data_IF_614640937274
#
_entry.id   IF_614640937274
#
_cell.length_a   1.000
_cell.length_b   1.000
_cell.length_c   1.000
_cell.angle_alpha   90.00
_cell.angle_beta   90.00
_cell.angle_gamma   90.00
#
_symmetry.space_group_name_H-M   'P 1'
#
loop_
_entity.id
_entity.type
_entity.pdbx_description
1 polymer ?
#
# COMPACT_ATOMS: atom_id res chain seq x y z
N UNK A 1 3.70 -31.72 -123.67
CA UNK A 1 3.51 -30.67 -122.62
C UNK A 1 2.59 -30.62 -121.71
N UNK A 2 1.63 -30.70 -121.73
CA UNK A 2 0.12 -30.55 -121.11
C UNK A 2 -0.19 -31.74 -119.97
N UNK A 3 -0.02 -32.90 -120.55
CA UNK A 3 0.01 -33.80 -119.48
C UNK A 3 1.40 -33.27 -118.28
N UNK A 4 2.00 -33.28 -118.37
CA UNK A 4 3.35 -32.73 -117.50
C UNK A 4 2.93 -32.45 -116.52
N UNK A 5 2.54 -30.87 -116.76
CA UNK A 5 1.97 -30.21 -116.15
C UNK A 5 1.14 -30.36 -115.39
N UNK A 6 0.04 -31.20 -115.79
CA UNK A 6 -1.66 -31.32 -115.02
C UNK A 6 -0.74 -32.37 -114.14
N UNK A 7 0.03 -33.50 -114.29
CA UNK A 7 0.21 -34.30 -113.44
C UNK A 7 1.26 -33.76 -112.67
N UNK A 8 1.97 -32.98 -112.46
CA UNK A 8 2.74 -31.35 -111.77
C UNK A 8 2.09 -30.91 -110.71
N UNK A 9 1.08 -30.56 -111.32
CA UNK A 9 0.16 -29.65 -110.59
C UNK A 9 -0.98 -30.52 -109.83
N UNK A 10 -1.20 -31.60 -109.89
CA UNK A 10 -2.10 -32.31 -108.97
C UNK A 10 -0.96 -32.86 -107.87
N UNK A 11 0.27 -33.34 -108.36
CA UNK A 11 1.28 -33.72 -107.10
C UNK A 11 1.35 -32.58 -106.29
N UNK A 12 1.96 -31.18 -107.15
CA UNK A 12 1.80 -30.31 -105.84
C UNK A 12 0.81 -29.79 -105.05
N UNK A 13 -0.84 -29.98 -105.43
CA UNK A 13 -1.92 -29.95 -105.09
C UNK A 13 -2.37 -31.33 -103.82
N UNK A 14 -1.81 -32.32 -104.34
CA UNK A 14 -1.73 -33.49 -103.10
C UNK A 14 -1.08 -33.26 -101.96
N UNK A 15 0.63 -32.44 -102.45
CA UNK A 15 1.59 -32.29 -101.34
C UNK A 15 1.28 -31.06 -100.38
N UNK A 16 0.55 -29.79 -100.93
CA UNK A 16 0.15 -29.13 -100.25
C UNK A 16 -0.92 -29.29 -99.42
N UNK A 17 -2.02 -30.25 -100.16
CA UNK A 17 -3.14 -30.53 -98.64
C UNK A 17 -2.46 -31.70 -97.89
N UNK A 18 -1.59 -32.51 -98.18
CA UNK A 18 -0.94 -33.27 -97.40
C UNK A 18 -0.23 -31.94 -96.33
N UNK A 19 0.26 -31.13 -96.17
CA UNK A 19 1.12 -30.40 -95.64
C UNK A 19 0.35 -29.07 -94.60
N UNK A 20 -0.74 -29.07 -95.43
CA UNK A 20 -2.00 -28.10 -94.73
C UNK A 20 -2.25 -29.10 -93.90
N UNK A 21 -2.91 -30.19 -93.58
CA UNK A 21 -3.34 -31.31 -93.21
C UNK A 21 -2.22 -31.74 -91.74
N UNK A 22 -1.29 -31.67 -92.20
CA UNK A 22 0.34 -31.76 -91.41
C UNK A 22 0.25 -30.72 -90.04
N UNK A 23 0.05 -29.65 -90.80
CA UNK A 23 0.24 -28.34 -89.61
C UNK A 23 -0.88 -28.16 -89.01
N UNK A 24 -1.85 -28.41 -89.49
CA UNK A 24 -3.30 -28.26 -88.76
C UNK A 24 -3.63 -29.31 -87.91
N UNK A 25 -3.12 -30.66 -88.25
CA UNK A 25 -3.27 -31.95 -86.88
C UNK A 25 -1.83 -31.15 -85.88
N UNK A 26 -0.92 -30.87 -85.65
CA UNK A 26 0.01 -30.49 -85.36
C UNK A 26 -0.42 -28.82 -84.30
N UNK A 27 -1.37 -28.53 -84.67
CA UNK A 27 -1.65 -27.28 -83.79
C UNK A 27 -2.77 -27.50 -83.57
N UNK A 28 -3.61 -28.70 -83.87
CA UNK A 28 -4.73 -29.22 -82.95
C UNK A 28 -3.87 -30.07 -81.76
N UNK A 29 -2.91 -30.79 -81.54
CA UNK A 29 -2.09 -31.57 -80.55
C UNK A 29 -1.79 -30.62 -79.71
N UNK A 30 -0.96 -29.19 -80.22
CA UNK A 30 -0.39 -28.27 -79.53
C UNK A 30 -1.95 -27.56 -78.55
N UNK A 31 -2.96 -27.66 -79.20
CA UNK A 31 -4.18 -27.01 -78.35
C UNK A 31 -4.69 -27.42 -77.35
N UNK A 32 -4.40 -29.09 -77.39
CA UNK A 32 -4.83 -30.19 -76.88
C UNK A 32 -3.81 -30.23 -75.19
N UNK A 33 -2.76 -30.19 -76.08
CA UNK A 33 -1.86 -29.52 -75.11
C UNK A 33 -1.66 -28.42 -73.98
N UNK A 34 -2.18 -27.43 -74.24
CA UNK A 34 -2.34 -26.20 -73.40
C UNK A 34 -3.61 -26.05 -72.69
N UNK A 35 -4.86 -26.78 -73.53
CA UNK A 35 -5.86 -27.11 -72.89
C UNK A 35 -5.75 -27.85 -71.59
N UNK A 36 -4.82 -29.04 -71.31
CA UNK A 36 -4.50 -30.12 -70.41
C UNK A 36 -3.77 -29.31 -69.68
N UNK A 37 -2.61 -28.10 -69.96
CA UNK A 37 -1.85 -27.58 -68.70
C UNK A 37 -2.25 -26.68 -68.48
N UNK A 38 -3.60 -25.94 -69.26
CA UNK A 38 -4.79 -24.99 -68.08
C UNK A 38 -5.64 -25.67 -67.63
N UNK A 39 -5.68 -26.82 -67.54
CA UNK A 39 -6.88 -27.79 -67.16
C UNK A 39 -5.65 -27.82 -65.76
N UNK A 40 -4.54 -28.18 -65.92
CA UNK A 40 -3.83 -28.67 -64.28
C UNK A 40 -4.24 -27.48 -63.64
N UNK A 41 -3.71 -26.35 -63.95
CA UNK A 41 -3.10 -24.96 -63.55
C UNK A 41 -4.39 -24.39 -63.14
N UNK A 42 -5.78 -24.70 -63.75
CA UNK A 42 -6.71 -24.37 -63.12
C UNK A 42 -7.11 -25.21 -61.50
N UNK A 43 -6.57 -26.19 -61.37
CA UNK A 43 -6.98 -27.24 -60.59
C UNK A 43 -5.91 -26.81 -59.16
N UNK A 44 -4.82 -26.69 -59.70
CA UNK A 44 -3.84 -26.37 -59.01
C UNK A 44 -3.97 -24.76 -58.22
N UNK A 45 -4.65 -24.05 -58.67
CA UNK A 45 -5.34 -22.46 -58.10
C UNK A 45 -6.29 -22.76 -57.54
N UNK A 46 -7.36 -23.67 -57.67
CA UNK A 46 -8.11 -24.11 -56.74
C UNK A 46 -7.43 -25.18 -55.52
N UNK A 47 -6.98 -25.47 -55.45
CA UNK A 47 -6.08 -26.17 -54.08
C UNK A 47 -5.37 -25.01 -53.24
N UNK A 48 -4.40 -23.83 -53.88
CA UNK A 48 -3.83 -22.69 -53.44
C UNK A 48 -5.11 -21.84 -52.97
N UNK A 49 -6.16 -21.65 -53.46
CA UNK A 49 -7.17 -20.71 -53.16
C UNK A 49 -7.65 -21.44 -51.80
N UNK A 50 -8.19 -22.48 -51.72
CA UNK A 50 -8.44 -23.45 -50.19
C UNK A 50 -7.49 -23.20 -49.15
N UNK A 51 -5.97 -23.62 -49.69
CA UNK A 51 -4.80 -23.26 -48.52
C UNK A 51 -5.11 -22.27 -47.84
N UNK A 52 -4.96 -20.77 -48.75
CA UNK A 52 -5.10 -19.91 -48.48
C UNK A 52 -6.30 -19.73 -47.34
N UNK A 53 -7.36 -19.94 -47.52
CA UNK A 53 -8.29 -19.88 -46.52
C UNK A 53 -8.39 -20.39 -45.51
N UNK A 54 -7.98 -21.75 -45.81
CA UNK A 54 -7.46 -22.19 -44.17
C UNK A 54 -6.53 -21.13 -43.30
N UNK A 55 -5.04 -20.82 -43.76
CA UNK A 55 -4.72 -20.12 -43.46
C UNK A 55 -5.13 -19.10 -42.48
N UNK A 56 -5.79 -18.23 -43.65
CA UNK A 56 -7.08 -16.75 -43.17
C UNK A 56 -7.29 -17.48 -41.74
N UNK A 57 -8.55 -18.37 -41.37
CA UNK A 57 -9.03 -18.94 -40.77
C UNK A 57 -8.26 -19.29 -39.31
N UNK A 58 -6.92 -19.64 -39.46
CA UNK A 58 -5.88 -20.26 -38.31
C UNK A 58 -5.73 -19.02 -38.13
N UNK A 59 -4.81 -17.85 -38.65
CA UNK A 59 -4.68 -16.64 -38.58
C UNK A 59 -5.64 -16.20 -37.57
N UNK A 60 -6.85 -15.73 -38.14
CA UNK A 60 -8.16 -15.27 -37.15
C UNK A 60 -8.23 -16.03 -35.90
N UNK A 61 -8.43 -17.06 -35.74
CA UNK A 61 -8.43 -18.19 -34.64
C UNK A 61 -6.75 -17.70 -33.91
N UNK A 62 -5.72 -18.06 -33.79
CA UNK A 62 -4.61 -17.74 -33.31
C UNK A 62 -4.68 -15.80 -32.66
N UNK A 63 -5.27 -14.93 -33.42
CA UNK A 63 -5.41 -13.64 -33.31
C UNK A 63 -6.33 -13.35 -31.92
N UNK A 64 -7.22 -14.39 -31.75
CA UNK A 64 -8.35 -14.25 -30.40
C UNK A 64 -7.40 -14.91 -29.41
N UNK A 65 -6.92 -15.77 -29.76
CA UNK A 65 -6.05 -16.28 -28.51
C UNK A 65 -4.66 -15.67 -28.17
N UNK A 66 -4.24 -14.71 -29.07
CA UNK A 66 -2.99 -13.67 -28.31
C UNK A 66 -3.76 -12.61 -27.30
N UNK A 67 -5.16 -12.67 -28.09
CA UNK A 67 -5.64 -11.10 -27.45
C UNK A 67 -6.38 -11.66 -26.03
N UNK A 68 -6.97 -13.04 -25.77
CA UNK A 68 -7.28 -13.45 -24.34
C UNK A 68 -5.77 -13.34 -23.52
N UNK A 69 -4.77 -14.02 -24.37
CA UNK A 69 -3.66 -13.98 -23.52
C UNK A 69 -2.82 -12.87 -22.91
N UNK A 70 -2.63 -11.75 -23.70
CA UNK A 70 -2.73 -10.71 -24.01
C UNK A 70 -3.47 -9.79 -22.51
N UNK A 71 -5.19 -9.77 -22.64
CA UNK A 71 -6.12 -9.50 -21.66
C UNK A 71 -5.37 -10.06 -20.07
N UNK A 72 -5.31 -11.63 -20.13
CA UNK A 72 -4.83 -12.10 -18.99
C UNK A 72 -3.29 -11.60 -18.05
N UNK A 73 -1.96 -11.25 -19.25
CA UNK A 73 -0.91 -10.76 -18.80
C UNK A 73 -1.48 -9.36 -18.23
N UNK A 74 -2.00 -8.55 -18.34
CA UNK A 74 -2.67 -7.34 -18.07
C UNK A 74 -2.98 -7.32 -16.62
N UNK A 75 -4.31 -8.39 -16.43
CA UNK A 75 -4.53 -8.43 -15.27
C UNK A 75 -3.69 -8.87 -14.29
N UNK A 76 -2.85 -10.29 -14.90
CA UNK A 76 -1.75 -10.46 -13.54
C UNK A 76 -0.94 -9.31 -13.56
N UNK A 77 -0.71 -8.65 -14.41
CA UNK A 77 0.13 -7.21 -13.88
C UNK A 77 -0.18 -6.47 -12.92
N UNK A 78 -1.59 -6.29 -12.83
CA UNK A 78 -2.18 -5.61 -12.35
C UNK A 78 -2.54 -6.23 -10.89
N UNK A 79 -2.45 -7.13 -10.28
CA UNK A 79 -2.44 -8.03 -9.49
C UNK A 79 -1.03 -8.02 -8.61
N UNK A 80 0.27 -7.84 -9.49
CA UNK A 80 1.78 -7.79 -9.11
C UNK A 80 1.57 -6.08 -8.57
N UNK A 81 1.34 -5.35 -9.17
CA UNK A 81 1.18 -4.12 -8.90
C UNK A 81 0.51 -3.71 -7.32
N UNK A 82 -0.23 -4.27 -7.12
CA UNK A 82 -1.17 -4.48 -6.07
C UNK A 82 -0.50 -4.96 -4.51
N UNK A 83 -0.02 -6.23 -5.18
CA UNK A 83 0.66 -7.27 -3.80
C UNK A 83 2.65 -6.43 -3.75
N UNK A 84 2.92 -5.89 -4.49
CA UNK A 84 4.10 -4.74 -4.18
C UNK A 84 3.51 -3.41 -3.26
N UNK A 85 2.82 -3.37 -3.82
CA UNK A 85 1.81 -2.19 -3.22
C UNK A 85 1.71 -2.54 -1.40
N UNK A 86 1.34 -3.49 -1.34
CA UNK A 86 0.79 -4.25 -0.07
C UNK A 86 2.25 -4.86 0.31
N UNK A 87 3.32 -5.43 -0.18
CA UNK A 87 4.45 -5.48 0.30
C UNK A 87 5.11 -4.12 1.32
N UNK A 88 5.07 -3.35 0.35
CA UNK A 88 5.91 -2.23 0.72
C UNK A 88 5.44 -1.69 1.91
N UNK A 89 3.82 -1.64 2.24
CA UNK A 89 3.46 -1.37 3.77
C UNK A 89 3.41 -1.55 4.37
N UNK A 90 3.69 -3.71 3.99
CA UNK A 90 3.98 -4.77 5.03
C UNK A 90 5.39 -4.08 5.67
N UNK A 91 6.54 -3.93 4.68
CA UNK A 91 7.70 -3.40 5.12
C UNK A 91 8.26 -2.35 6.10
N UNK A 92 7.27 -1.04 6.18
CA UNK A 92 7.79 -0.14 6.62
C UNK A 92 6.70 -0.73 8.10
N UNK A 93 5.77 -1.12 8.08
CA UNK A 93 5.29 -1.35 9.45
C UNK A 93 6.42 -2.29 10.06
N UNK A 94 6.32 -3.27 9.78
CA UNK A 94 7.64 -4.47 10.02
C UNK A 94 9.07 -3.66 10.45
N UNK A 95 9.41 -2.60 9.96
CA UNK A 95 10.37 -1.97 10.23
C UNK A 95 10.17 -1.08 11.65
N UNK A 96 8.71 -0.24 11.61
CA UNK A 96 8.61 0.55 13.50
C UNK A 96 8.67 -0.54 13.90
N UNK A 97 8.59 -1.55 14.02
CA UNK A 97 8.43 -2.80 15.16
C UNK A 97 9.36 -3.31 15.47
N UNK A 98 10.77 -3.33 14.48
CA UNK A 98 11.67 -3.51 14.69
C UNK A 98 12.70 -2.35 15.58
N UNK A 99 11.73 -1.28 15.27
CA UNK A 99 12.95 0.16 16.19
C UNK A 99 12.26 0.16 17.49
N UNK A 100 11.35 -0.49 17.48
CA UNK A 100 10.55 0.24 18.90
C UNK A 100 10.59 -1.26 19.50
N UNK A 101 11.03 -2.91 19.52
CA UNK A 101 11.92 -3.83 19.94
C UNK A 101 13.35 -3.28 20.38
N UNK A 102 14.01 -2.09 20.04
CA UNK A 102 14.91 -1.95 20.23
C UNK A 102 15.34 -1.05 21.10
N UNK A 103 13.83 -0.71 22.07
CA UNK A 103 13.55 0.00 22.98
C UNK A 103 13.49 1.62 22.72
N UNK A 104 13.93 2.29 22.09
CA UNK A 104 13.63 3.83 21.82
C UNK A 104 11.88 3.93 21.76
N UNK A 105 11.76 4.85 22.95
CA UNK A 105 10.57 5.19 23.06
C UNK A 105 9.80 6.58 21.59
N UNK A 106 11.28 6.65 21.06
CA UNK A 106 10.69 8.18 20.52
C UNK A 106 9.86 7.61 18.94
N UNK A 107 10.17 6.58 18.51
CA UNK A 107 9.64 5.79 17.01
C UNK A 107 8.37 5.84 17.44
N UNK A 108 7.48 5.60 19.03
CA UNK A 108 6.15 6.07 19.18
C UNK A 108 5.42 7.32 18.44
N UNK A 109 6.43 8.16 18.54
CA UNK A 109 5.48 9.31 18.18
C UNK A 109 5.42 9.74 16.48
N UNK A 110 4.68 8.67 15.87
CA UNK A 110 4.47 9.03 14.73
C UNK A 110 3.86 10.07 13.29
N UNK A 111 4.77 11.45 13.75
CA UNK A 111 4.13 12.47 13.31
C UNK A 111 3.63 12.50 11.33
N UNK A 112 3.92 11.33 11.14
CA UNK A 112 4.19 11.31 9.46
C UNK A 112 3.02 10.45 9.40
N UNK A 113 2.20 9.62 9.99
CA UNK A 113 1.14 9.28 9.68
C UNK A 113 -0.23 9.60 9.00
N UNK A 114 -0.50 9.02 8.06
CA UNK A 114 -1.38 9.60 7.53
C UNK A 114 -3.04 9.70 7.73
N UNK A 115 -3.07 8.51 8.37
CA UNK A 115 -4.45 7.90 9.27
C UNK A 115 -4.41 9.26 10.44
N UNK A 116 -3.45 9.57 10.99
CA UNK A 116 -3.26 10.92 12.03
C UNK A 116 -3.51 11.60 11.57
N UNK A 117 -3.03 12.52 10.64
CA UNK A 117 -3.10 13.65 9.81
C UNK A 117 -4.04 14.10 9.67
N UNK A 118 -5.10 13.02 8.97
CA UNK A 118 -6.42 13.18 8.47
C UNK A 118 -7.03 13.90 9.32
N UNK A 119 -7.04 12.76 10.84
CA UNK A 119 -7.74 12.85 12.11
C UNK A 119 -7.65 14.53 12.51
N UNK A 120 -5.87 15.11 12.78
CA UNK A 120 -5.69 16.02 13.30
C UNK A 120 -6.69 17.33 12.21
N UNK A 121 -6.49 17.56 10.96
CA UNK A 121 -7.08 18.14 9.93
C UNK A 121 -8.44 17.95 10.43
N UNK A 122 -9.64 16.37 10.51
CA UNK A 122 -10.68 17.27 11.05
C UNK A 122 -10.82 17.41 12.01
N UNK A 123 -10.08 17.84 13.22
CA UNK A 123 -10.16 18.02 14.77
C UNK A 123 -10.05 19.52 14.54
N UNK A 124 -9.41 20.09 14.34
CA UNK A 124 -9.08 21.38 13.60
C UNK A 124 -9.62 22.17 12.26
N UNK A 125 -10.65 21.76 11.66
CA UNK A 125 -10.98 21.95 10.25
C UNK A 125 -11.81 23.38 10.48
N UNK A 126 -12.01 23.81 11.85
CA UNK A 126 -12.56 25.29 11.95
C UNK A 126 -11.64 26.21 13.25
N UNK A 127 -10.43 25.50 13.72
CA UNK A 127 -9.46 26.61 14.37
C UNK A 127 -8.89 27.61 13.26
N UNK A 128 -8.25 28.83 13.91
CA UNK A 128 -7.75 29.69 13.16
C UNK A 128 -6.60 30.04 13.70
N UNK A 129 -6.61 29.80 15.03
CA UNK A 129 -5.11 30.13 15.63
C UNK A 129 -4.44 29.12 16.00
N UNK A 130 -3.26 29.09 16.78
CA UNK A 130 -1.99 27.75 16.64
C UNK A 130 -2.71 27.45 18.20
N UNK A 131 -2.90 27.82 18.96
CA UNK A 131 -3.35 27.90 20.70
C UNK A 131 -5.11 27.26 20.20
N UNK A 132 -6.03 27.86 19.59
CA UNK A 132 -7.42 27.32 18.93
C UNK A 132 -6.95 25.49 18.63
N UNK A 133 -5.80 25.42 17.72
CA UNK A 133 -5.71 23.75 17.25
C UNK A 133 -4.87 22.89 18.64
N UNK A 134 -3.97 24.03 19.21
CA UNK A 134 -3.46 23.03 20.78
C UNK A 134 -4.70 22.72 21.55
N UNK A 135 -5.55 23.71 21.70
CA UNK A 135 -6.94 23.29 23.01
C UNK A 135 -7.67 21.98 21.86
N UNK A 136 -7.86 22.37 20.71
CA UNK A 136 -8.85 21.21 19.68
C UNK A 136 -8.19 19.53 19.71
N UNK A 137 -7.16 19.67 19.59
CA UNK A 137 -6.14 18.69 19.54
C UNK A 137 -6.31 17.92 21.02
N UNK A 138 -6.09 18.70 22.40
CA UNK A 138 -6.11 18.37 23.84
C UNK A 138 -7.71 17.98 24.14
N UNK A 139 -8.43 18.72 23.70
CA UNK A 139 -10.06 18.62 23.98
C UNK A 139 -9.94 17.06 23.21
N UNK A 140 -10.20 16.89 21.96
CA UNK A 140 -10.04 15.50 21.31
C UNK A 140 -9.80 14.58 21.82
N UNK A 141 -8.76 14.30 22.24
CA UNK A 141 -7.64 13.00 23.02
C UNK A 141 -8.75 12.87 24.34
N UNK A 142 -8.83 14.48 25.05
CA UNK A 142 -9.35 13.93 26.52
C UNK A 142 -10.82 13.32 26.41
N UNK A 143 -11.71 13.71 25.42
CA UNK A 143 -13.39 13.26 25.62
C UNK A 143 -13.76 12.06 24.50
N UNK A 144 -12.71 12.13 23.21
CA UNK A 144 -13.36 10.99 22.03
C UNK A 144 -12.56 9.89 22.57
N UNK A 145 -11.49 9.96 22.84
CA UNK A 145 -10.88 8.82 23.74
C UNK A 145 -11.14 7.99 24.61
N UNK A 146 -11.58 6.82 25.33
CA UNK A 146 -12.17 6.20 26.38
C UNK A 146 -11.11 5.74 27.19
N UNK A 147 -10.95 6.32 28.29
CA UNK A 147 -9.95 5.68 29.21
C UNK A 147 -9.97 3.87 29.74
N UNK A 148 -8.98 3.12 28.73
CA UNK A 148 -8.84 1.76 29.16
C UNK A 148 -7.99 0.68 29.47
N UNK A 149 -8.12 0.80 31.46
CA UNK A 149 -7.05 0.20 31.81
C UNK A 149 -7.37 -1.42 32.34
N UNK A 150 -6.14 -2.39 32.49
CA UNK A 150 -6.39 -3.92 32.69
C UNK A 150 -7.36 -3.90 34.42
N UNK A 151 -7.30 -2.78 34.82
CA UNK A 151 -7.98 -3.21 36.24
C UNK A 151 -9.30 -2.42 36.25
N UNK A 152 -10.03 -1.85 35.06
CA UNK A 152 -11.01 -1.65 34.80
C UNK A 152 -11.76 -2.33 33.21
N UNK A 153 -11.45 -3.15 32.95
CA UNK A 153 -11.97 -3.72 32.01
C UNK A 153 -13.63 -3.87 31.41
N UNK A 154 -14.23 -2.23 31.48
CA UNK A 154 -15.56 -2.31 30.95
C UNK A 154 -15.78 -2.32 29.29
N UNK A 155 -15.69 -4.21 29.64
CA UNK A 155 -16.21 -5.07 28.18
C UNK A 155 -15.29 -4.76 26.67
N UNK A 156 -14.22 -5.51 26.53
CA UNK A 156 -13.48 -5.78 25.56
C UNK A 156 -13.15 -4.71 24.05
N UNK A 157 -11.71 -5.02 24.13
CA UNK A 157 -11.58 -5.59 22.88
C UNK A 157 -9.51 -5.40 22.87
N UNK A 158 -8.80 -5.90 23.85
CA UNK A 158 -7.83 -6.41 23.52
C UNK A 158 -7.47 -7.53 23.11
N UNK A 159 -6.88 -7.94 21.91
CA UNK A 159 -6.97 -9.61 21.41
C UNK A 159 -7.00 -10.41 22.51
N UNK A 160 -7.29 -11.38 22.57
CA UNK A 160 -7.32 -12.25 24.38
C UNK A 160 -5.66 -13.35 24.03
N UNK A 161 -5.02 -13.37 23.30
CA UNK A 161 -3.57 -13.19 23.82
C UNK A 161 -2.89 -12.22 24.77
N UNK A 162 -2.93 -10.96 24.67
CA UNK A 162 -2.52 -10.04 25.18
C UNK A 162 -2.88 -9.39 26.98
N UNK A 163 -4.18 -9.92 27.34
CA UNK A 163 -4.77 -10.05 28.44
C UNK A 163 -4.12 -11.03 29.46
N UNK A 164 -3.22 -12.18 28.37
CA UNK A 164 -2.62 -13.77 29.23
C UNK A 164 -1.43 -13.31 29.60
N UNK A 165 -0.36 -12.42 28.95
CA UNK A 165 0.54 -12.06 29.26
C UNK A 165 0.86 -10.66 29.95
N UNK A 166 0.52 -10.32 30.33
CA UNK A 166 0.87 -8.97 31.49
C UNK A 166 1.97 -7.59 30.84
N UNK A 167 1.69 -7.97 29.57
CA UNK A 167 2.48 -6.86 28.73
C UNK A 167 1.73 -5.72 28.71
N UNK A 168 2.08 -4.50 29.11
CA UNK A 168 1.91 -3.84 28.52
C UNK A 168 1.82 -3.04 26.86
N UNK A 169 0.99 -2.65 26.83
CA UNK A 169 0.99 -2.47 25.10
C UNK A 169 0.35 -1.28 24.44
N UNK A 170 1.97 -0.49 24.59
CA UNK A 170 1.83 0.88 23.77
C UNK A 170 1.24 1.11 22.65
N UNK A 171 -0.01 1.24 22.29
CA UNK A 171 -0.63 1.41 20.98
C UNK A 171 0.79 2.80 20.24
N UNK A 172 0.48 2.90 18.77
CA UNK A 172 0.83 3.67 18.16
C UNK A 172 -0.58 4.70 18.42
N UNK A 173 -0.18 5.92 17.63
CA UNK A 173 -1.06 6.88 17.59
C UNK A 173 -2.27 6.77 16.46
N UNK A 174 -2.22 6.01 15.59
CA UNK A 174 -2.93 5.55 14.37
C UNK A 174 -3.63 4.24 15.38
N UNK A 175 -3.90 3.55 16.23
CA UNK A 175 -3.88 2.09 16.83
C UNK A 175 -5.10 2.97 17.61
N UNK A 176 -4.77 3.94 18.56
CA UNK A 176 -5.49 5.09 19.52
C UNK A 176 -6.55 5.59 18.97
N UNK A 177 -6.16 6.78 18.01
CA UNK A 177 -7.56 7.08 16.80
C UNK A 177 -8.52 5.79 16.19
N UNK A 178 -8.03 4.74 15.77
CA UNK A 178 -8.81 3.81 15.07
C UNK A 178 -9.79 2.81 16.09
N UNK A 179 -9.32 2.98 17.41
CA UNK A 179 -9.66 2.15 18.52
C UNK A 179 -10.46 2.67 18.97
N UNK A 180 -10.18 4.08 19.21
CA UNK A 180 -10.42 5.52 19.68
C UNK A 180 -11.26 4.85 21.75
N UNK A 181 -9.64 3.95 22.30
CA UNK A 181 -8.99 3.40 23.67
C UNK A 181 -8.09 3.36 23.70
N UNK A 182 -7.48 3.57 25.08
CA UNK A 182 -6.07 3.72 25.19
C UNK A 182 -6.33 4.13 26.66
N UNK A 183 -4.93 3.78 27.64
CA UNK A 183 -4.60 4.22 28.67
C UNK A 183 -3.78 5.52 28.62
N UNK A 184 -3.09 5.54 29.71
CA UNK A 184 -2.64 6.50 30.29
C UNK A 184 -1.10 7.31 29.47
N UNK A 185 -0.63 6.09 28.97
CA UNK A 185 0.64 6.12 28.09
C UNK A 185 0.17 6.41 26.75
N UNK A 186 -0.58 5.42 26.12
CA UNK A 186 -1.47 5.44 24.82
C UNK A 186 -2.04 7.15 24.07
N UNK A 187 -3.15 7.63 25.05
CA UNK A 187 -3.87 8.57 25.24
C UNK A 187 -2.62 9.59 24.90
N UNK A 188 -1.33 10.00 25.56
CA UNK A 188 -0.50 10.39 25.95
C UNK A 188 0.57 10.92 24.23
N UNK A 189 0.59 9.46 24.49
CA UNK A 189 1.72 9.50 23.05
C UNK A 189 1.14 9.74 22.09
N UNK A 190 -0.58 9.53 21.69
CA UNK A 190 -1.23 10.41 20.56
C UNK A 190 -1.44 11.45 20.65
N UNK A 191 -1.45 12.16 22.01
CA UNK A 191 -1.81 13.42 21.82
C UNK A 191 -0.26 14.19 21.76
N UNK A 192 0.54 13.81 22.40
CA UNK A 192 2.03 14.48 21.89
C UNK A 192 2.10 14.53 20.31
N UNK A 193 1.87 13.59 19.66
CA UNK A 193 1.74 13.20 18.18
C UNK A 193 0.97 14.37 17.81
N UNK A 194 -0.25 14.20 17.93
CA UNK A 194 -0.87 15.57 17.56
C UNK A 194 -0.63 17.02 17.91
N UNK A 195 -0.21 17.08 18.94
CA UNK A 195 0.96 18.59 19.57
C UNK A 195 1.37 19.04 18.36
N UNK A 196 2.58 18.01 18.29
CA UNK A 196 3.58 18.18 17.42
C UNK A 196 3.14 18.40 15.74
N UNK A 197 2.02 17.48 15.22
CA UNK A 197 1.52 18.17 14.04
C UNK A 197 0.69 19.43 13.78
N UNK A 198 0.17 20.05 15.06
CA UNK A 198 -0.40 21.70 14.83
C UNK A 198 0.55 22.57 15.23
N UNK A 199 1.61 21.60 15.36
CA UNK A 199 3.06 23.32 14.96
C UNK A 199 3.81 23.41 16.39
N UNK A 200 3.68 22.23 17.48
CA UNK A 200 4.32 22.42 18.67
C UNK A 200 5.97 22.18 18.63
N UNK A 201 6.64 23.08 19.04
CA UNK A 201 8.51 22.27 18.78
C UNK A 201 8.28 21.62 19.45
N UNK A 202 9.32 20.31 19.43
CA UNK A 202 9.97 18.88 20.50
C UNK A 202 10.30 19.57 21.93
N UNK A 203 10.59 20.94 21.80
CA UNK A 203 11.19 21.03 22.84
C UNK A 203 10.20 22.31 23.96
N UNK A 204 8.99 21.96 23.31
CA UNK A 204 7.64 22.79 23.79
C UNK A 204 6.79 21.55 24.54
N UNK A 205 6.98 20.17 23.66
CA UNK A 205 5.95 19.14 24.50
C UNK A 205 6.71 17.59 24.40
N UNK A 206 6.78 16.97 25.52
CA UNK A 206 6.81 15.77 25.43
C UNK A 206 5.96 15.11 26.38
N UNK A 207 6.26 13.72 26.25
CA UNK A 207 4.93 12.78 26.89
C UNK A 207 6.28 12.22 28.71
N UNK A 208 5.74 12.28 29.45
CA UNK A 208 6.43 12.45 30.49
C UNK A 208 5.95 10.90 31.33
N UNK A 209 6.58 10.32 32.01
CA UNK A 209 6.14 8.92 32.68
C UNK A 209 7.07 9.08 33.88
N UNK A 210 6.13 8.70 34.98
CA UNK A 210 6.46 8.25 36.51
C UNK A 210 5.31 7.79 37.31
N UNK A 211 6.12 8.13 38.81
CA UNK A 211 5.04 7.95 39.85
C UNK A 211 4.47 8.33 40.09
N UNK A 212 2.75 8.66 40.43
CA UNK A 212 2.12 9.62 40.99
C UNK A 212 1.64 9.24 41.78
N UNK A 213 1.06 9.97 43.22
CA UNK A 213 0.78 9.51 44.60
C UNK A 213 -0.98 10.46 44.17
N UNK A 214 -2.10 9.05 44.67
CA UNK A 214 -3.49 9.32 44.68
C UNK A 214 -4.13 9.06 45.97
N UNK A 215 -4.65 9.62 46.34
CA UNK A 215 -5.97 8.85 47.78
C UNK A 215 -6.22 7.44 47.34
N UNK A 216 -5.77 6.75 45.96
CA UNK A 216 -5.65 5.22 45.76
C UNK A 216 -5.04 4.41 45.56
N UNK A 217 -3.23 5.49 46.26
CA UNK A 217 -2.33 4.71 46.24
C UNK A 217 -1.27 5.33 45.47
N UNK A 218 0.47 4.13 45.31
CA UNK A 218 1.28 4.52 44.35
C UNK A 218 0.73 4.44 42.91
N UNK A 219 0.71 4.85 41.72
CA UNK A 219 0.76 4.28 40.77
C UNK A 219 1.42 4.93 39.63
N UNK A 220 1.73 3.67 38.61
CA UNK A 220 2.23 4.55 37.53
C UNK A 220 1.37 5.19 36.68
N UNK A 221 1.83 6.50 36.07
CA UNK A 221 1.01 7.68 35.04
C UNK A 221 2.04 8.41 34.57
N UNK A 222 1.47 8.35 32.95
CA UNK A 222 1.61 9.03 32.22
C UNK A 222 1.31 10.18 31.56
N UNK A 223 1.82 11.38 31.52
CA UNK A 223 1.06 12.86 31.24
C UNK A 223 2.01 12.96 29.94
N UNK A 224 1.44 14.56 29.84
CA UNK A 224 1.91 15.77 28.85
C UNK A 224 2.80 16.59 29.41
N UNK A 225 4.04 17.07 29.11
CA UNK A 225 4.06 17.97 29.45
C UNK A 225 4.15 18.89 28.52
N UNK A 226 3.57 20.26 28.14
CA UNK A 226 3.61 21.44 27.23
C UNK A 226 3.76 22.54 27.63
N UNK A 227 4.75 23.58 26.59
CA UNK A 227 5.40 25.03 27.03
C UNK A 227 4.32 25.63 26.90
N UNK A 228 3.59 26.75 27.31
CA UNK A 228 2.84 27.95 26.68
C UNK A 228 3.55 29.19 26.63
N UNK A 229 3.99 30.08 26.29
CA UNK A 229 5.00 31.28 26.62
C UNK A 229 6.30 30.44 27.34
N UNK A 230 6.31 31.44 28.33
CA UNK A 230 7.45 30.83 29.36
C UNK A 230 7.12 29.48 30.50
N UNK A 231 6.24 29.56 30.41
CA UNK A 231 5.32 28.54 31.53
C UNK A 231 5.20 26.93 30.95
N UNK A 232 5.20 26.14 31.76
CA UNK A 232 4.76 24.49 31.90
C UNK A 232 3.76 24.54 32.45
N UNK A 233 2.92 23.07 31.36
CA UNK A 233 1.77 22.79 32.27
C UNK A 233 1.94 21.37 31.81
N UNK A 234 1.12 20.61 32.56
CA UNK A 234 0.65 19.28 32.49
C UNK A 234 -0.66 19.12 32.29
N UNK A 235 -0.38 18.42 31.20
CA UNK A 235 -1.71 18.19 30.41
C UNK A 235 -2.18 16.62 30.72
N UNK A 236 -3.52 16.67 31.71
CA UNK A 236 -4.04 15.38 31.99
C UNK A 236 -4.90 14.63 30.70
N UNK A 237 -4.58 14.33 29.65
CA UNK A 237 -5.40 13.54 28.42
C UNK A 237 -6.39 12.44 29.71
N UNK A 238 -5.93 11.80 30.53
CA UNK A 238 -6.86 10.76 31.31
C UNK A 238 -7.99 11.60 32.37
N UNK A 239 -8.15 12.73 32.17
CA UNK A 239 -9.06 13.46 33.09
C UNK A 239 -10.38 14.52 32.08
N UNK A 240 -11.13 13.80 31.75
CA UNK A 240 -11.77 14.55 30.55
C UNK A 240 -12.40 15.91 30.92
N UNK A 241 -12.10 16.24 32.56
CA UNK A 241 -12.81 17.62 32.80
C UNK A 241 -11.61 18.48 33.46
N UNK A 242 -10.37 18.38 33.30
CA UNK A 242 -9.11 18.75 33.38
C UNK A 242 -8.70 19.72 32.49
N UNK A 243 -8.03 20.96 32.59
CA UNK A 243 -7.70 21.55 31.60
C UNK A 243 -6.27 21.86 31.24
N UNK A 244 -5.74 23.47 31.58
CA UNK A 244 -4.54 23.05 31.43
C UNK A 244 -4.00 23.33 32.89
N UNK A 245 -2.80 22.43 33.45
CA UNK A 245 -2.59 22.87 35.01
C UNK A 245 -1.03 23.31 34.99
N UNK A 246 -0.67 24.37 35.71
CA UNK A 246 0.69 24.52 35.72
C UNK A 246 1.21 23.12 36.62
N UNK A 247 2.66 23.42 35.58
CA UNK A 247 3.30 22.17 35.99
C UNK A 247 3.85 22.23 37.70
N UNK A 248 3.92 23.66 38.31
CA UNK A 248 3.68 23.31 39.34
C UNK A 248 3.39 23.20 40.02
N UNK A 249 1.52 23.55 39.99
CA UNK A 249 0.48 23.03 40.77
C UNK A 249 0.75 21.61 40.59
N UNK A 250 0.35 20.76 39.58
CA UNK A 250 0.19 19.91 39.12
C UNK A 250 1.47 19.07 40.08
N UNK A 251 2.36 19.00 40.60
CA UNK A 251 4.01 18.49 40.79
C UNK A 251 3.28 18.76 42.26
N UNK A 252 3.32 20.26 42.71
CA UNK A 252 2.54 20.40 44.27
C UNK A 252 1.56 19.42 44.74
N UNK A 253 0.59 18.82 43.79
CA UNK A 253 -0.87 17.99 44.33
C UNK A 253 -0.15 16.74 44.32
N UNK A 254 0.22 16.11 43.21
CA UNK A 254 1.01 14.24 42.72
C UNK A 254 2.10 14.01 43.64
N UNK A 255 3.06 15.20 43.71
CA UNK A 255 3.95 14.56 43.67
C UNK A 255 5.05 13.92 43.20
N UNK A 256 4.95 14.04 41.52
CA UNK A 256 5.47 12.48 40.74
C UNK A 256 6.78 12.46 40.71
N UNK A 257 7.29 11.51 40.58
CA UNK A 257 8.68 10.90 40.86
C UNK A 257 8.46 10.33 39.27
N UNK A 258 9.49 11.49 38.69
CA UNK A 258 9.72 11.56 37.16
C UNK A 258 10.72 10.02 36.75
N UNK A 259 10.29 9.23 35.96
CA UNK A 259 11.21 8.46 35.77
C UNK A 259 11.75 8.76 34.53
N UNK A 260 11.19 8.97 33.11
CA UNK A 260 11.57 9.42 31.47
C UNK A 260 10.74 10.53 31.24
N UNK A 261 10.98 10.78 30.38
CA UNK A 261 10.68 11.89 29.36
C UNK A 261 10.63 11.95 27.50
N UNK A 262 9.89 11.65 26.68
CA UNK A 262 10.17 11.98 25.39
C UNK A 262 9.07 12.67 24.60
N UNK A 263 10.23 13.15 22.91
CA UNK A 263 8.82 13.07 21.84
C UNK A 263 9.36 12.29 20.67
N UNK A 264 9.15 12.84 19.45
CA UNK A 264 9.90 12.66 18.72
C UNK A 264 11.17 12.48 18.18
N UNK A 265 11.87 13.57 18.52
CA UNK A 265 13.43 14.22 18.68
C UNK A 265 14.18 13.32 19.92
N UNK A 266 13.74 13.95 21.23
CA UNK A 266 14.37 13.88 22.39
C UNK A 266 13.78 12.49 23.04
N UNK A 267 14.87 11.57 24.15
CA UNK A 267 14.45 11.24 25.26
C UNK A 267 15.40 10.85 26.46
N UNK A 268 15.08 11.17 27.01
CA UNK A 268 15.68 11.24 28.93
C UNK A 268 15.15 10.31 29.45
N UNK A 269 16.17 9.42 30.47
CA UNK A 269 15.73 9.32 31.81
C UNK A 269 16.74 9.56 32.64
N UNK A 270 15.78 9.43 33.70
CA UNK A 270 16.48 10.16 34.79
C UNK A 270 17.07 8.56 35.72
N UNK A 271 18.89 9.28 36.25
CA UNK A 271 19.37 7.99 36.73
C UNK A 271 18.44 7.69 38.48
N UNK A 272 17.99 6.02 38.29
CA UNK A 272 17.82 5.96 40.03
C UNK A 272 18.30 5.97 41.10
N UNK A 273 18.75 6.51 41.62
CA UNK A 273 19.49 7.25 42.72
C UNK A 273 19.09 6.19 43.36
N UNK A 274 19.60 5.02 43.76
CA UNK A 274 19.32 3.76 44.69
C UNK A 274 19.99 2.16 44.39
N UNK A 275 21.02 2.15 45.02
CA UNK A 275 21.28 0.80 44.78
C UNK A 275 20.52 -0.33 45.04
N UNK A 276 20.24 -1.54 43.91
CA UNK A 276 19.76 -2.80 44.26
C UNK A 276 19.74 -3.42 42.52
N UNK A 277 20.14 -4.26 41.68
CA UNK A 277 20.12 -4.93 40.72
C UNK A 277 18.64 -5.13 39.93
N UNK A 278 19.17 -3.55 38.90
CA UNK A 278 18.07 -3.54 37.97
C UNK A 278 19.39 -4.00 36.28
N UNK A 279 19.05 -5.45 36.47
CA UNK A 279 19.43 -6.58 35.30
C UNK A 279 18.45 -5.74 33.93
N UNK A 280 18.34 -5.20 32.80
CA UNK A 280 17.52 -4.86 31.96
C UNK A 280 16.41 -4.13 32.32
N UNK A 281 16.04 -3.11 33.04
CA UNK A 281 14.76 -2.44 33.22
C UNK A 281 14.19 -1.31 32.14
N UNK A 282 13.99 -1.97 30.62
CA UNK A 282 13.30 -1.12 29.54
C UNK A 282 12.13 0.15 30.26
N UNK A 283 11.86 0.91 29.75
CA UNK A 283 10.70 1.59 29.44
C UNK A 283 9.70 0.85 29.31
N UNK A 284 9.77 0.44 28.32
CA UNK A 284 8.46 -0.71 27.97
C UNK A 284 7.87 -1.89 28.85
N UNK A 285 8.45 -1.61 30.02
CA UNK A 285 8.40 -2.45 31.41
C UNK A 285 6.96 -1.48 32.65
N UNK A 286 7.08 0.19 31.82
CA UNK A 286 6.23 0.94 32.85
C UNK A 286 4.94 0.61 32.39
N UNK A 287 3.94 0.40 33.21
CA UNK A 287 2.31 -0.18 33.49
C UNK A 287 1.51 1.08 34.09
N UNK A 288 0.78 1.65 33.87
CA UNK A 288 -0.36 2.89 33.77
C UNK A 288 -1.03 2.00 35.00
N UNK A 289 -1.79 2.62 36.38
CA UNK A 289 -2.57 2.20 37.57
C UNK A 289 -3.62 2.81 37.54
#
# INVERSE_FOLDING_TARGET
>A
MRRIILAGLVIISLLTSYYTYSLEQNEIKQGDLISKEKSDLEDKIKGIESLIQQVEQDIAEKKTLIQEEQETQDDIRGQIEKLNAQKSELEAELKLYREIARGDPRVLITIDNPLVKEKVEEVIRLCKTREERQQAVFEYVRKEIEYVTEGNPRRWYYPQPFLKYKFDFWQLPRETVKWRKGDCEDVSILLCTMMRMVGVPPSDVRVVLGLVRSDGGVGGHAWIEFKLGDEWYALESTCPTCNYIRKSVYYDILNPQIWAWFNDEEYHEEESGGTEDVTESSIFTFVCV
#
